data_IF_614762556066
#
_entry.id   IF_614762556066
#
_cell.length_a   1.000
_cell.length_b   1.000
_cell.length_c   1.000
_cell.angle_alpha   90.00
_cell.angle_beta   90.00
_cell.angle_gamma   90.00
#
_symmetry.space_group_name_H-M   'P 1'
#
loop_
_entity.id
_entity.type
_entity.pdbx_description
1 polymer ?
#
# COMPACT_ATOMS: atom_id res chain seq x y z
N UNK A 1 9.07 1.82 11.09
CA UNK A 1 9.23 2.74 10.00
C UNK A 1 10.80 2.64 10.14
N UNK A 2 11.74 2.22 10.12
CA UNK A 2 12.87 2.81 10.15
C UNK A 2 13.38 2.68 8.90
N UNK A 3 12.85 1.54 7.64
CA UNK A 3 13.18 1.33 6.49
C UNK A 3 13.09 2.64 5.47
N UNK A 4 12.29 3.33 5.75
CA UNK A 4 11.72 4.51 4.66
C UNK A 4 12.01 6.17 5.42
N UNK A 5 12.96 6.07 6.58
CA UNK A 5 12.55 7.09 7.19
C UNK A 5 13.47 8.46 6.74
N UNK A 6 14.07 8.69 6.13
CA UNK A 6 14.70 9.73 5.12
C UNK A 6 14.49 10.14 3.92
N UNK A 7 13.39 9.65 3.25
CA UNK A 7 13.56 9.30 1.35
C UNK A 7 12.03 9.67 0.77
N UNK A 8 10.75 9.61 2.02
CA UNK A 8 9.49 9.64 1.94
C UNK A 8 8.58 10.96 1.53
N UNK A 9 8.39 11.28 -0.21
CA UNK A 9 7.19 12.51 -0.14
C UNK A 9 6.16 11.44 0.27
N UNK A 10 5.52 12.30 1.07
CA UNK A 10 3.87 11.95 1.34
C UNK A 10 3.03 12.37 0.54
N UNK A 11 3.00 13.84 0.04
CA UNK A 11 2.13 14.15 -0.50
C UNK A 11 1.11 13.41 -1.52
N UNK A 12 1.68 12.75 -2.72
CA UNK A 12 1.44 12.00 -3.52
C UNK A 12 0.29 10.87 -3.14
N UNK A 13 0.77 10.27 -2.00
CA UNK A 13 0.12 9.01 -1.58
C UNK A 13 -1.05 9.27 -0.59
N UNK A 14 -0.87 10.84 0.27
CA UNK A 14 -2.11 11.19 0.75
C UNK A 14 -3.31 11.69 -0.22
N UNK A 15 -2.61 12.29 -1.41
CA UNK A 15 -3.71 12.41 -2.33
C UNK A 15 -4.55 11.15 -2.91
N UNK A 16 -3.40 10.36 -2.93
CA UNK A 16 -4.23 9.32 -3.54
C UNK A 16 -5.50 8.89 -2.73
N UNK A 17 -5.15 8.30 -1.15
CA UNK A 17 -5.80 7.94 -0.32
C UNK A 17 -6.92 8.69 -0.21
N UNK A 18 -7.02 10.27 0.06
CA UNK A 18 -7.81 10.72 -0.22
C UNK A 18 -8.85 10.76 -1.47
N UNK A 19 -8.29 10.39 -2.32
CA UNK A 19 -9.12 10.13 -3.69
C UNK A 19 -10.41 9.54 -3.80
N UNK A 20 -10.29 8.25 -2.85
CA UNK A 20 -10.50 7.01 -3.29
C UNK A 20 -11.58 6.80 -1.52
N UNK A 21 -12.76 6.07 -1.38
CA UNK A 21 -13.25 5.97 -0.34
C UNK A 21 -12.42 4.13 0.53
N UNK A 22 -11.97 3.70 -0.32
CA UNK A 22 -11.22 2.63 0.32
C UNK A 22 -10.07 2.72 -0.46
N UNK A 23 -8.92 1.91 0.19
CA UNK A 23 -7.48 1.53 -0.15
C UNK A 23 -7.74 0.29 -1.46
N UNK A 24 -8.56 -0.24 -1.75
CA UNK A 24 -9.12 -0.97 -2.68
C UNK A 24 -9.15 -0.34 -4.13
N UNK A 25 -9.55 0.72 -4.53
CA UNK A 25 -10.28 1.53 -5.02
C UNK A 25 -9.15 2.42 -5.58
N UNK A 26 -7.71 2.20 -5.18
CA UNK A 26 -6.36 2.99 -5.76
C UNK A 26 -5.58 2.19 -6.58
N UNK A 27 -6.67 2.21 -7.64
CA UNK A 27 -5.64 1.72 -8.92
C UNK A 27 -6.28 1.57 -10.14
N UNK A 28 -6.26 3.25 -10.75
CA UNK A 28 -7.19 4.14 -12.01
C UNK A 28 -6.63 4.30 -12.92
N UNK A 29 -5.33 3.06 -13.19
CA UNK A 29 -4.93 3.06 -14.58
C UNK A 29 -3.10 2.96 -14.57
N UNK A 30 -2.36 2.30 -15.26
CA UNK A 30 -1.12 2.00 -15.70
C UNK A 30 -0.02 3.02 -14.96
N UNK A 31 -0.41 4.55 -15.23
CA UNK A 31 0.80 5.22 -14.01
C UNK A 31 0.21 5.83 -13.09
N UNK A 32 -0.74 5.26 -12.79
CA UNK A 32 -1.39 5.52 -11.25
C UNK A 32 -1.71 4.12 -10.22
N UNK A 33 -1.14 3.18 -10.86
CA UNK A 33 -1.18 2.01 -10.27
C UNK A 33 -0.44 2.40 -8.72
N UNK A 34 -0.55 1.46 -7.97
CA UNK A 34 -0.29 1.72 -6.55
C UNK A 34 1.44 1.46 -6.20
N UNK A 35 2.13 0.61 -7.25
CA UNK A 35 3.56 0.34 -7.08
C UNK A 35 4.21 1.45 -8.19
N UNK A 36 3.76 2.20 -8.79
CA UNK A 36 3.82 3.23 -9.61
C UNK A 36 4.30 4.22 -8.68
N UNK A 37 2.70 4.75 -7.94
CA UNK A 37 2.67 5.79 -7.13
C UNK A 37 4.34 5.65 -5.47
N UNK A 38 4.44 4.51 -5.32
CA UNK A 38 5.30 4.48 -4.50
C UNK A 38 7.20 4.62 -4.89
N UNK A 39 6.78 3.85 -5.93
CA UNK A 39 8.34 4.32 -6.72
C UNK A 39 8.70 5.76 -7.26
N UNK A 40 7.64 6.66 -7.50
CA UNK A 40 7.83 8.26 -6.99
C UNK A 40 8.10 8.63 -5.62
N UNK A 41 7.13 8.29 -4.73
CA UNK A 41 7.58 8.85 -3.67
C UNK A 41 8.31 8.31 -2.50
N UNK A 42 9.29 7.38 -3.03
CA UNK A 42 10.32 6.66 -2.10
C UNK A 42 11.64 7.14 -3.34
N UNK A 43 12.57 7.15 -3.11
CA UNK A 43 14.12 7.00 -3.92
C UNK A 43 14.55 5.30 -3.35
N UNK A 44 14.83 4.83 -4.30
CA UNK A 44 15.52 4.00 -4.26
C UNK A 44 14.63 2.72 -4.14
N UNK A 45 12.93 2.90 -4.55
CA UNK A 45 12.01 1.75 -4.31
C UNK A 45 12.07 0.49 -4.59
N UNK A 46 12.27 -0.73 -3.76
CA UNK A 46 11.99 -1.68 -4.77
C UNK A 46 11.21 -2.80 -4.27
N UNK A 47 10.30 -3.16 -5.16
CA UNK A 47 8.66 -3.38 -5.12
C UNK A 47 8.71 -4.59 -4.17
N UNK A 48 10.02 -6.01 -4.08
CA UNK A 48 9.91 -7.20 -3.36
C UNK A 48 10.49 -6.84 -2.10
N UNK A 49 11.38 -5.84 -1.74
CA UNK A 49 12.02 -5.64 -0.07
C UNK A 49 10.70 -4.64 0.99
N UNK A 50 10.78 -3.20 -0.15
CA UNK A 50 9.89 -2.92 0.71
C UNK A 50 8.46 -3.25 0.97
N UNK A 51 7.91 -4.06 -0.12
CA UNK A 51 6.78 -4.37 -0.36
C UNK A 51 6.09 -5.45 1.52
N UNK A 52 7.23 -6.28 1.46
CA UNK A 52 7.54 -7.40 2.70
C UNK A 52 7.54 -6.54 3.83
N UNK A 53 8.73 -5.26 4.03
CA UNK A 53 9.06 -4.47 4.90
C UNK A 53 7.84 -4.14 5.95
N UNK A 54 6.74 -3.38 4.52
CA UNK A 54 5.59 -2.31 4.92
C UNK A 54 4.33 -3.48 5.69
N UNK A 55 4.19 -4.54 4.57
CA UNK A 55 3.54 -5.73 5.18
C UNK A 55 3.63 -5.70 6.44
N UNK A 56 4.83 -6.63 7.01
CA UNK A 56 5.88 -6.62 8.74
C UNK A 56 5.44 -5.74 9.63
N UNK A 57 5.68 -4.49 9.10
CA UNK A 57 5.47 -2.70 9.80
C UNK A 57 4.21 -2.48 9.80
N UNK A 58 3.01 -3.13 8.57
CA UNK A 58 1.77 -2.20 8.83
C UNK A 58 0.90 -3.54 9.95
N UNK A 59 1.08 -5.13 10.05
CA UNK A 59 0.16 -6.22 10.04
C UNK A 59 -0.27 -6.50 9.49
N UNK A 60 -0.92 -7.91 9.23
CA UNK A 60 -2.24 -8.23 8.93
C UNK A 60 -3.44 -7.78 9.47
N UNK A 61 -3.26 -7.93 10.64
CA UNK A 61 -4.54 -7.25 11.08
C UNK A 61 -5.01 -5.91 10.68
N UNK A 62 -4.43 -4.85 10.21
CA UNK A 62 -4.32 -3.85 9.99
C UNK A 62 -4.57 -3.98 8.63
N UNK A 63 -3.91 -3.96 7.99
CA UNK A 63 -4.79 -4.76 6.33
C UNK A 63 -5.63 -5.41 6.41
N UNK A 64 -6.65 -6.07 6.48
CA UNK A 64 -7.74 -6.70 6.97
C UNK A 64 -8.52 -5.88 7.12
N UNK A 65 -8.56 -5.03 7.93
CA UNK A 65 -9.07 -3.97 8.52
C UNK A 65 -9.98 -2.88 7.36
N UNK A 66 -8.77 -2.31 6.72
CA UNK A 66 -8.86 -1.39 5.51
C UNK A 66 -9.47 -1.59 4.63
N UNK A 67 -8.72 -3.25 4.03
CA UNK A 67 -8.90 -3.55 2.68
C UNK A 67 -10.34 -5.24 3.26
N UNK A 68 -11.61 -4.39 2.60
CA UNK A 68 -12.17 -5.47 2.84
C UNK A 68 -12.70 -6.63 1.90
N UNK A 69 -12.45 -6.63 0.56
CA UNK A 69 -12.31 -7.49 -0.10
C UNK A 69 -11.13 -8.59 0.44
N UNK A 70 -10.28 -8.02 0.27
CA UNK A 70 -8.68 -8.95 0.98
C UNK A 70 -8.95 -9.33 2.16
N UNK A 71 -9.53 -9.30 2.96
CA UNK A 71 -10.18 -9.54 4.22
C UNK A 71 -11.50 -10.77 3.94
N UNK A 72 -12.13 -10.99 3.01
CA UNK A 72 -13.09 -11.69 2.59
C UNK A 72 -12.27 -12.93 1.96
N UNK A 73 -11.50 -12.32 0.92
CA UNK A 73 -10.30 -13.13 0.47
C UNK A 73 -9.86 -14.64 1.06
N UNK A 74 -8.97 -13.71 2.31
CA UNK A 74 -8.12 -14.37 3.04
C UNK A 74 -9.51 -15.26 4.17
N UNK A 75 -10.30 -15.17 4.56
CA UNK A 75 -11.34 -15.50 5.27
C UNK A 75 -11.67 -17.13 4.38
N UNK A 76 -12.21 -17.00 3.27
CA UNK A 76 -12.45 -17.77 2.21
C UNK A 76 -11.95 -18.72 2.27
N UNK A 77 -10.20 -18.05 1.85
CA UNK A 77 -9.21 -19.56 1.69
C UNK A 77 -8.94 -19.83 2.31
N UNK A 78 -8.74 -19.54 3.87
CA UNK A 78 -8.76 -20.13 5.10
C UNK A 78 -9.27 -21.27 5.99
N UNK A 79 -10.73 -21.41 5.22
CA UNK A 79 -11.94 -22.00 5.35
C UNK A 79 -12.00 -22.94 4.24
#
# INVERSE_FOLDING_TARGET
>A
MKCLSNELQFGELEEAVKSADTSEEINNGPATAPSVRLMKAIAGYNKVVYGACLVLEIGLASIRSKCKLFDEWITLCLL
#
